data_IF_466490884032
#
_entry.id   IF_466490884032
#
_cell.length_a   1.000
_cell.length_b   1.000
_cell.length_c   1.000
_cell.angle_alpha   90.00
_cell.angle_beta   90.00
_cell.angle_gamma   90.00
#
_symmetry.space_group_name_H-M   'P 1'
#
loop_
_entity.id
_entity.type
_entity.pdbx_description
1 polymer ?
#
# COMPACT_ATOMS: atom_id res chain seq x y z
N UNK A 1 1.46 23.40 -0.52
CA UNK A 1 2.25 22.11 -1.16
C UNK A 1 2.55 20.85 -0.27
N UNK A 2 2.41 19.95 -0.83
CA UNK A 2 2.65 18.63 0.10
C UNK A 2 4.12 18.82 0.91
N UNK A 3 4.52 18.65 2.25
CA UNK A 3 5.52 18.31 2.51
C UNK A 3 5.59 16.87 3.57
N UNK A 4 6.79 16.38 3.44
CA UNK A 4 6.49 15.26 4.04
C UNK A 4 6.81 15.83 5.63
N UNK A 5 6.02 15.51 6.73
CA UNK A 5 6.01 15.77 7.91
C UNK A 5 7.12 15.05 8.77
N UNK A 6 7.38 16.05 9.69
CA UNK A 6 8.60 15.88 11.12
C UNK A 6 8.00 14.66 11.61
N UNK A 7 7.19 14.28 11.72
CA UNK A 7 6.44 12.98 13.42
C UNK A 7 5.86 12.11 11.98
N UNK A 8 5.83 10.63 12.26
CA UNK A 8 5.11 9.57 11.53
C UNK A 8 4.09 9.35 12.29
N UNK A 9 3.02 9.13 12.19
CA UNK A 9 2.30 8.42 12.72
C UNK A 9 2.18 6.93 12.17
N UNK A 10 2.28 5.56 13.67
CA UNK A 10 3.18 4.81 13.18
C UNK A 10 1.65 4.14 12.90
N UNK A 11 -0.10 4.72 13.86
CA UNK A 11 -1.50 3.95 13.87
C UNK A 11 -1.99 4.37 12.73
N UNK A 12 -1.96 5.42 12.50
CA UNK A 12 -2.63 5.80 11.29
C UNK A 12 -2.48 4.46 10.17
N UNK A 13 -3.87 4.08 9.53
CA UNK A 13 -3.99 3.13 8.49
C UNK A 13 -5.29 3.86 7.98
N UNK A 14 -5.83 2.95 6.47
CA UNK A 14 -7.07 2.42 6.14
C UNK A 14 -7.30 0.76 6.33
N UNK A 15 -8.25 0.72 6.40
CA UNK A 15 -9.04 -0.59 6.05
C UNK A 15 -8.92 -0.91 4.62
N UNK A 16 -7.82 -1.94 3.92
CA UNK A 16 -7.72 -1.98 2.16
C UNK A 16 -9.11 -3.49 2.35
N UNK A 17 -10.04 -2.97 1.80
CA UNK A 17 -11.10 -4.52 1.88
C UNK A 17 -10.48 -5.00 0.75
N UNK A 18 -10.12 -6.87 1.23
CA UNK A 18 -9.79 -7.87 0.58
C UNK A 18 -10.42 -8.48 -0.68
N UNK A 19 -11.72 -7.79 -0.81
CA UNK A 19 -12.85 -8.02 -2.10
C UNK A 19 -12.80 -7.16 -3.17
N UNK A 20 -12.02 -6.54 -2.90
CA UNK A 20 -10.90 -5.85 -4.15
C UNK A 20 -10.45 -6.47 -4.86
N UNK A 21 -9.52 -7.45 -3.92
CA UNK A 21 -8.54 -8.56 -4.80
C UNK A 21 -9.15 -9.54 -5.21
N UNK A 22 -10.20 -10.41 -4.16
CA UNK A 22 -10.15 -11.52 -4.08
C UNK A 22 -11.38 -11.46 -5.36
N UNK A 23 -12.20 -10.43 -5.62
CA UNK A 23 -13.33 -10.14 -6.64
C UNK A 23 -12.21 -10.45 -8.03
N UNK A 24 -10.73 -9.96 -8.22
CA UNK A 24 -10.06 -9.65 -9.52
C UNK A 24 -10.82 -7.82 -9.90
N UNK A 25 -10.94 -7.16 -9.37
CA UNK A 25 -11.55 -5.50 -9.07
C UNK A 25 -9.81 -5.08 -9.60
N UNK A 26 -9.31 -5.07 -8.36
CA UNK A 26 -7.63 -5.05 -8.17
C UNK A 26 -6.78 -5.12 -9.20
N UNK A 27 -7.09 -6.31 -10.34
CA UNK A 27 -6.24 -6.69 -11.31
C UNK A 27 -6.52 -5.93 -12.23
N UNK A 28 -7.95 -5.40 -12.69
CA UNK A 28 -8.46 -4.71 -13.43
C UNK A 28 -8.06 -3.09 -13.47
N UNK A 29 -7.94 -2.76 -12.47
CA UNK A 29 -7.63 -1.37 -12.22
C UNK A 29 -6.67 -0.89 -13.46
N UNK A 30 -6.62 0.45 -13.83
CA UNK A 30 -5.14 1.16 -14.73
C UNK A 30 -4.15 0.80 -13.49
N UNK A 31 -2.87 0.97 -13.85
CA UNK A 31 -1.58 0.50 -13.32
C UNK A 31 -1.87 1.83 -12.45
N UNK A 32 -1.89 3.10 -12.74
CA UNK A 32 -1.94 4.37 -12.13
C UNK A 32 -3.21 4.70 -11.27
N UNK A 33 -4.30 3.59 -11.27
CA UNK A 33 -5.52 3.80 -9.65
C UNK A 33 -4.97 3.04 -9.40
N UNK A 34 -3.95 1.88 -9.12
CA UNK A 34 -3.71 1.26 -8.19
C UNK A 34 -2.35 2.04 -7.48
N UNK A 35 -1.61 2.82 -7.90
CA UNK A 35 -0.83 3.48 -7.31
C UNK A 35 -1.15 4.37 -6.48
N UNK A 36 -2.48 5.06 -6.84
CA UNK A 36 -2.99 6.53 -6.30
C UNK A 36 -4.55 6.12 -5.10
N UNK A 37 -5.19 4.77 -5.72
CA UNK A 37 -5.87 4.31 -4.73
C UNK A 37 -5.71 4.45 -3.06
N UNK A 38 -4.72 3.71 -2.48
CA UNK A 38 -4.09 3.68 -0.71
C UNK A 38 -3.67 5.38 -0.46
N UNK A 39 -3.35 6.17 -1.30
CA UNK A 39 -3.27 7.27 -1.52
C UNK A 39 -4.54 7.79 -0.51
N UNK A 40 -5.77 7.66 -1.59
CA UNK A 40 -6.85 8.29 -1.18
C UNK A 40 -7.61 7.51 0.16
N UNK A 41 -7.36 6.15 0.22
CA UNK A 41 -7.42 5.17 1.20
C UNK A 41 -6.43 6.32 2.80
N UNK A 42 -5.60 6.08 2.69
CA UNK A 42 -4.85 7.21 4.06
C UNK A 42 -4.80 8.39 4.56
N UNK A 43 -5.96 9.02 3.43
CA UNK A 43 -6.28 10.85 3.50
C UNK A 43 -7.99 10.31 4.11
N UNK A 44 -8.71 9.56 3.80
CA UNK A 44 -10.25 9.04 4.58
C UNK A 44 -10.27 9.68 5.89
N UNK A 45 -11.28 10.38 6.04
CA UNK A 45 -12.00 10.44 7.38
C UNK A 45 -13.01 9.46 7.64
N UNK A 46 -13.08 9.71 8.99
CA UNK A 46 -14.40 8.44 9.68
C UNK A 46 -15.49 8.60 8.81
N UNK A 47 -16.28 10.02 7.95
CA UNK A 47 -16.94 9.92 7.01
C UNK A 47 -17.08 9.56 6.12
N UNK A 48 -16.11 8.90 5.34
CA UNK A 48 -15.60 8.23 4.54
C UNK A 48 -14.65 9.17 3.70
N UNK A 49 -15.03 10.52 3.62
CA UNK A 49 -13.91 11.77 2.92
C UNK A 49 -12.60 12.00 2.80
N UNK A 50 -12.16 12.39 1.57
CA UNK A 50 -10.90 12.06 1.33
C UNK A 50 -11.00 13.22 0.37
N UNK A 51 -9.63 13.94 0.87
CA UNK A 51 -9.34 15.43 0.04
C UNK A 51 -8.05 16.13 -0.37
N UNK A 52 -6.72 14.90 -1.08
CA UNK A 52 -5.74 14.73 -1.22
C UNK A 52 -6.00 15.49 -2.78
N UNK A 53 -5.42 16.83 -3.04
CA UNK A 53 -5.10 17.26 -4.21
C UNK A 53 -4.22 16.43 -4.99
N UNK A 54 -4.22 16.32 -6.85
CA UNK A 54 -3.77 15.51 -8.00
C UNK A 54 -2.54 15.55 -7.26
N UNK A 55 -1.77 16.81 -7.08
CA UNK A 55 -0.44 17.31 -7.01
C UNK A 55 0.01 16.17 -5.67
N UNK A 56 -0.57 16.16 -4.39
CA UNK A 56 -0.22 15.32 -3.27
C UNK A 56 0.08 14.11 -3.61
N UNK A 57 -0.84 13.70 -3.91
CA UNK A 57 -1.01 11.99 -4.79
C UNK A 57 0.23 11.94 -5.84
N UNK A 58 0.33 12.58 -6.54
CA UNK A 58 1.66 12.52 -7.49
C UNK A 58 3.18 12.64 -6.68
N UNK A 59 3.43 13.01 -5.63
CA UNK A 59 4.30 13.47 -5.21
C UNK A 59 4.06 12.32 -4.09
N UNK A 60 2.94 11.50 -3.26
CA UNK A 60 3.23 10.44 -2.34
C UNK A 60 3.05 9.11 -3.47
N UNK A 61 3.15 8.94 -4.87
CA UNK A 61 2.85 7.77 -5.76
C UNK A 61 4.08 8.11 -6.46
N UNK A 62 4.68 8.58 -6.39
CA UNK A 62 5.98 9.46 -7.10
C UNK A 62 5.76 9.11 -8.62
N UNK A 63 4.19 9.63 -9.21
CA UNK A 63 3.92 9.46 -10.57
C UNK A 63 3.79 11.51 -10.90
N UNK A 64 3.49 11.46 -12.03
CA UNK A 64 3.04 13.00 -12.83
C UNK A 64 2.13 13.04 -12.41
N UNK A 65 1.63 14.67 -12.29
CA UNK A 65 0.21 15.00 -11.91
C UNK A 65 -0.61 14.17 -13.16
N UNK A 66 0.08 14.15 -14.59
CA UNK A 66 -1.07 13.80 -15.53
C UNK A 66 -1.10 12.03 -16.16
N UNK A 67 -0.52 11.11 -15.37
CA UNK A 67 -0.65 9.91 -14.17
C UNK A 67 -1.53 9.89 -13.61
N UNK A 68 -1.48 10.73 -12.48
CA UNK A 68 -2.82 10.88 -11.19
C UNK A 68 -4.13 10.92 -11.68
N UNK A 69 -4.48 11.99 -12.85
CA UNK A 69 -5.39 12.37 -12.99
C UNK A 69 -5.93 11.11 -14.18
N UNK A 70 -4.85 10.39 -14.93
CA UNK A 70 -5.50 8.81 -15.29
C UNK A 70 -5.92 7.96 -14.56
N UNK A 71 -5.28 7.63 -13.48
CA UNK A 71 -5.43 7.20 -12.38
C UNK A 71 -6.73 7.54 -11.46
N UNK A 72 -7.17 8.72 -11.34
CA UNK A 72 -8.28 9.27 -10.94
C UNK A 72 -9.32 8.69 -11.76
N UNK A 73 -9.49 9.25 -13.61
CA UNK A 73 -10.45 8.73 -14.27
C UNK A 73 -10.37 7.36 -13.86
N UNK A 74 -9.98 6.06 -14.24
CA UNK A 74 -9.32 4.86 -13.88
C UNK A 74 -10.02 4.26 -12.91
N UNK A 75 -10.29 5.49 -11.66
CA UNK A 75 -11.22 4.79 -10.47
C UNK A 75 -12.51 5.42 -10.66
N UNK A 76 -13.08 5.66 -11.76
CA UNK A 76 -14.51 6.20 -12.28
C UNK A 76 -15.55 4.92 -12.13
N UNK A 77 -16.51 4.84 -11.12
CA UNK A 77 -17.51 3.14 -11.26
C UNK A 77 -16.78 2.12 -10.53
N UNK A 78 -15.84 3.05 -9.63
CA UNK A 78 -15.24 1.73 -8.70
C UNK A 78 -16.40 2.01 -7.68
N UNK A 79 -17.01 0.28 -7.21
CA UNK A 79 -18.02 0.47 -6.50
C UNK A 79 -17.76 0.82 -5.05
N UNK A 80 -16.85 0.98 -4.01
CA UNK A 80 -16.74 1.54 -2.86
C UNK A 80 -16.36 2.95 -2.85
N UNK A 81 -15.83 3.53 -4.35
CA UNK A 81 -15.63 5.02 -4.19
C UNK A 81 -16.33 5.56 -5.04
N UNK A 82 -16.99 7.30 -4.19
CA UNK A 82 -17.41 8.38 -5.26
C UNK A 82 -16.34 9.66 -5.39
N UNK A 83 -16.05 10.15 -6.72
CA UNK A 83 -15.17 11.09 -7.00
C UNK A 83 -16.48 11.98 -7.38
N UNK A 84 -16.50 13.38 -6.24
CA UNK A 84 -17.67 14.56 -6.23
C UNK A 84 -16.46 16.10 -6.02
N UNK A 85 -17.01 16.60 -7.63
CA UNK A 85 -16.60 17.98 -7.31
C UNK A 85 -17.31 18.48 -5.89
N UNK A 86 -16.36 19.84 -5.48
CA UNK A 86 -16.21 20.94 -5.00
C UNK A 86 -15.64 21.60 -5.33
N UNK A 87 -16.32 23.30 -4.21
CA UNK A 87 -15.57 24.68 -4.42
C UNK A 87 -14.51 24.42 -3.17
N UNK A 88 -13.02 24.88 -3.26
CA UNK A 88 -12.63 25.48 -1.91
C UNK A 88 -12.86 26.91 -1.78
N UNK A 89 -12.35 27.15 0.24
CA UNK A 89 -12.91 27.95 0.32
C UNK A 89 -12.50 29.53 -0.57
N UNK A 90 -11.83 29.46 -1.28
CA UNK A 90 -10.75 30.37 -2.41
C UNK A 90 -11.48 30.39 -3.53
N UNK A 91 -12.54 29.37 -3.86
CA UNK A 91 -13.71 29.73 -4.88
C UNK A 91 -13.28 28.92 -6.05
N UNK A 92 -12.41 28.16 -6.02
CA UNK A 92 -11.62 27.35 -6.73
C UNK A 92 -11.86 25.60 -6.52
N UNK A 93 -12.11 25.25 -8.43
CA UNK A 93 -13.18 23.79 -8.28
C UNK A 93 -11.85 22.93 -8.00
N UNK A 94 -11.87 21.92 -7.11
CA UNK A 94 -11.27 20.70 -6.80
C UNK A 94 -12.12 19.47 -6.23
N UNK A 95 -11.52 18.20 -6.39
CA UNK A 95 -12.33 17.28 -6.46
C UNK A 95 -12.12 16.42 -4.82
N UNK A 96 -12.88 15.91 -4.22
CA UNK A 96 -13.21 15.25 -2.92
C UNK A 96 -13.34 13.80 -3.34
N UNK A 97 -13.01 12.90 -2.77
CA UNK A 97 -13.33 11.36 -2.50
C UNK A 97 -14.12 10.78 -1.51
N UNK A 98 -14.94 10.01 -1.62
CA UNK A 98 -15.55 9.35 -0.56
C UNK A 98 -15.71 7.71 -0.77
N UNK A 99 -14.81 7.53 0.16
CA UNK A 99 -14.08 5.65 0.09
C UNK A 99 -15.55 5.58 1.30
N UNK A 100 -16.32 4.44 0.88
CA UNK A 100 -17.22 3.33 1.77
C UNK A 100 -15.86 2.76 2.75
N UNK A 101 -15.62 2.26 4.07
CA UNK A 101 -15.27 1.53 4.87
C UNK A 101 -15.45 0.39 4.45
N UNK A 102 -14.77 -0.78 4.41
CA UNK A 102 -15.06 -2.18 4.07
C UNK A 102 -15.89 -2.77 5.07
N UNK A 103 -16.72 -3.92 4.99
CA UNK A 103 -17.87 -4.17 6.23
C UNK A 103 -17.23 -4.67 7.12
N UNK A 104 -17.55 -4.53 8.78
CA UNK A 104 -16.62 -4.97 10.02
C UNK A 104 -16.89 -6.62 9.99
N UNK A 105 -16.57 -6.87 9.28
CA UNK A 105 -16.47 -8.69 9.21
C UNK A 105 -14.70 -8.95 9.52
N UNK A 106 -14.48 -10.08 10.88
CA UNK A 106 -13.29 -10.82 10.42
C UNK A 106 -12.97 -11.11 9.56
N UNK A 107 -11.31 -10.97 9.12
CA UNK A 107 -10.59 -11.06 8.13
C UNK A 107 -11.12 -10.44 6.62
N UNK A 108 -12.20 -9.67 6.64
CA UNK A 108 -12.88 -8.68 5.27
C UNK A 108 -11.95 -7.77 4.59
N UNK A 109 -10.75 -7.19 5.46
CA UNK A 109 -9.88 -6.23 5.61
C UNK A 109 -8.27 -6.35 6.38
N UNK A 110 -7.62 -5.65 5.59
CA UNK A 110 -6.33 -5.65 6.14
C UNK A 110 -5.81 -4.26 6.26
N UNK A 111 -4.84 -3.61 7.46
CA UNK A 111 -4.20 -2.54 7.60
C UNK A 111 -2.98 -1.91 6.68
N UNK A 112 -3.62 -1.04 5.53
CA UNK A 112 -2.32 -0.34 5.19
C UNK A 112 -2.14 1.20 5.69
N UNK A 113 -0.81 0.52 5.92
CA UNK A 113 -0.32 1.37 6.68
C UNK A 113 0.03 2.73 6.25
N UNK A 114 -0.64 4.33 6.98
CA UNK A 114 0.12 5.68 6.32
C UNK A 114 1.33 6.23 6.26
N UNK A 115 1.97 5.23 7.14
CA UNK A 115 3.56 5.44 7.49
C UNK A 115 4.08 4.89 6.19
N UNK A 116 3.89 4.04 5.61
CA UNK A 116 4.33 3.70 4.24
C UNK A 116 4.61 4.99 3.08
N UNK A 117 3.29 5.62 3.12
CA UNK A 117 3.22 6.86 2.23
C UNK A 117 4.52 7.94 2.85
N UNK A 118 4.32 8.34 4.29
CA UNK A 118 4.93 9.44 5.27
C UNK A 118 6.62 9.41 5.00
N UNK A 119 6.66 7.87 4.84
CA UNK A 119 8.39 7.50 5.04
C UNK A 119 8.74 7.34 3.32
N UNK A 120 8.18 8.07 2.42
CA UNK A 120 8.49 7.85 1.31
C UNK A 120 8.93 6.50 0.12
N UNK A 121 8.45 5.63 1.15
CA UNK A 121 8.57 3.61 0.60
C UNK A 121 7.81 4.13 -0.45
N UNK A 122 6.29 3.82 -0.48
CA UNK A 122 5.43 3.95 -1.58
C UNK A 122 5.76 4.68 -2.60
N UNK A 123 6.43 6.21 -2.86
CA UNK A 123 6.65 6.47 -3.88
C UNK A 123 7.81 6.16 -4.95
N UNK A 124 9.04 5.80 -3.98
CA UNK A 124 10.00 4.70 -4.61
C UNK A 124 9.74 3.19 -5.17
N UNK A 125 8.90 3.05 -4.84
CA UNK A 125 8.30 1.76 -5.58
C UNK A 125 8.08 1.53 -7.04
N UNK A 126 7.72 0.79 -7.65
CA UNK A 126 7.78 0.39 -8.89
C UNK A 126 6.30 0.54 -9.38
N UNK A 127 5.87 0.80 -10.24
CA UNK A 127 4.26 0.43 -10.57
C UNK A 127 3.72 -1.22 -10.33
N UNK A 128 4.52 -2.04 -10.53
CA UNK A 128 4.54 -3.00 -10.38
C UNK A 128 4.33 -3.72 -9.13
N UNK A 129 5.22 -3.29 -7.99
CA UNK A 129 5.17 -3.18 -6.43
C UNK A 129 4.48 -2.71 -5.87
N UNK A 130 3.81 -1.78 -6.31
CA UNK A 130 2.45 -1.35 -5.61
C UNK A 130 1.50 -1.46 -6.02
N UNK A 131 1.54 -2.61 -7.19
CA UNK A 131 -0.11 -3.33 -7.43
C UNK A 131 0.46 -4.69 -6.54
N UNK A 132 1.55 -5.11 -6.34
CA UNK A 132 1.71 -6.30 -5.73
C UNK A 132 1.70 -6.63 -4.19
N UNK A 133 2.01 -4.65 -3.73
CA UNK A 133 2.04 -5.27 -2.63
C UNK A 133 1.03 -5.46 -1.64
N UNK A 134 -0.60 -5.03 -2.01
CA UNK A 134 -1.73 -5.31 -1.32
C UNK A 134 -1.81 -6.64 -1.66
N UNK A 135 -1.35 -6.99 -2.74
CA UNK A 135 -1.79 -8.50 -3.28
C UNK A 135 -1.08 -9.67 -2.59
N UNK A 136 0.18 -9.49 -1.69
CA UNK A 136 1.07 -9.46 -0.48
C UNK A 136 0.02 -10.08 0.79
N UNK A 137 -0.64 -8.67 1.06
CA UNK A 137 -1.23 -8.70 1.64
C UNK A 137 -2.72 -9.17 2.07
N UNK A 138 -2.73 -9.39 1.18
CA UNK A 138 -4.30 -9.95 1.22
C UNK A 138 -3.96 -12.02 0.99
N UNK A 139 -2.99 -12.47 0.74
CA UNK A 139 -2.47 -13.77 1.23
C UNK A 139 -1.95 -14.06 2.21
N UNK A 140 -1.59 -12.78 3.17
CA UNK A 140 -0.48 -12.54 4.20
C UNK A 140 -1.37 -13.30 5.16
N UNK A 141 -0.71 -14.07 5.83
CA UNK A 141 -1.07 -14.97 7.42
C UNK A 141 -0.51 -14.91 8.33
N UNK A 142 -0.75 -14.94 9.59
CA UNK A 142 -0.12 -15.02 10.74
C UNK A 142 -0.15 -16.23 11.74
N UNK A 143 0.28 -17.14 12.16
CA UNK A 143 -0.33 -18.06 13.06
C UNK A 143 1.30 -18.88 13.76
N UNK A 144 1.32 -19.27 14.64
CA UNK A 144 1.82 -19.73 16.36
C UNK A 144 3.08 -20.67 15.38
N UNK A 145 2.74 -21.63 14.47
CA UNK A 145 3.48 -22.68 14.31
C UNK A 145 4.52 -22.06 13.03
N UNK A 146 4.53 -21.08 12.24
CA UNK A 146 4.84 -20.55 11.50
C UNK A 146 6.21 -19.33 12.08
N UNK A 147 5.47 -18.65 13.16
CA UNK A 147 5.94 -18.17 13.54
C UNK A 147 7.91 -18.40 14.73
N UNK A 148 7.22 -19.68 15.14
CA UNK A 148 8.16 -20.68 15.94
C UNK A 148 9.06 -21.06 15.32
N UNK A 149 8.65 -21.62 13.67
CA UNK A 149 9.84 -22.38 13.32
C UNK A 149 10.23 -21.05 11.99
N UNK A 150 10.43 -19.70 12.08
CA UNK A 150 11.04 -18.88 11.84
C UNK A 150 11.50 -17.69 12.29
N UNK A 151 10.68 -17.37 12.92
CA UNK A 151 11.30 -16.02 13.92
C UNK A 151 11.36 -16.45 15.04
N UNK A 152 11.01 -16.74 16.48
CA UNK A 152 11.38 -17.04 17.46
C UNK A 152 10.43 -18.73 17.80
N UNK A 153 11.98 -19.81 17.83
CA UNK A 153 11.77 -20.80 18.51
C UNK A 153 11.23 -21.17 19.40
N UNK A 154 11.32 -20.25 20.80
CA UNK A 154 10.91 -20.21 21.98
C UNK A 154 9.65 -19.96 21.98
N UNK A 155 8.86 -19.88 21.41
CA UNK A 155 7.51 -18.84 21.15
C UNK A 155 6.49 -19.93 21.51
N UNK A 156 5.76 -19.38 22.80
CA UNK A 156 4.78 -20.70 23.44
C UNK A 156 3.44 -19.67 22.94
N UNK A 157 2.20 -20.55 22.56
CA UNK A 157 1.01 -20.68 22.25
C UNK A 157 0.10 -19.84 22.87
N UNK A 158 0.13 -19.16 23.90
CA UNK A 158 -0.04 -18.66 25.15
C UNK A 158 0.42 -16.84 24.81
N UNK A 159 1.11 -16.80 24.39
CA UNK A 159 1.77 -15.44 23.79
C UNK A 159 1.12 -14.76 22.62
N UNK A 160 0.04 -16.11 21.93
CA UNK A 160 0.05 -15.81 20.58
C UNK A 160 -0.80 -14.19 20.66
N UNK A 161 -1.89 -14.18 21.66
CA UNK A 161 -2.46 -12.87 21.04
C UNK A 161 -1.75 -11.49 21.59
N UNK A 162 -0.72 -11.72 22.19
CA UNK A 162 0.12 -10.17 22.50
C UNK A 162 1.00 -10.13 21.33
N UNK A 163 1.67 -11.27 20.91
CA UNK A 163 2.76 -11.14 19.57
C UNK A 163 1.74 -10.61 18.60
N UNK A 164 0.41 -11.34 18.20
CA UNK A 164 -0.29 -11.32 17.03
C UNK A 164 -0.69 -9.77 16.84
N UNK A 165 -1.12 -9.11 18.24
CA UNK A 165 -1.35 -7.29 18.12
C UNK A 165 -0.15 -6.63 17.91
N UNK A 166 1.11 -7.16 18.21
CA UNK A 166 2.31 -5.81 18.23
C UNK A 166 2.86 -6.41 16.94
N UNK A 167 2.38 -7.75 16.17
CA UNK A 167 3.40 -8.32 15.19
C UNK A 167 3.23 -7.08 13.75
N UNK A 168 4.55 -6.97 13.25
CA UNK A 168 4.71 -5.66 12.06
C UNK A 168 5.22 -6.26 10.93
N UNK A 169 4.66 -7.87 10.75
CA UNK A 169 4.81 -8.41 9.22
C UNK A 169 3.59 -9.64 9.61
N UNK A 170 3.24 -10.20 7.93
CA UNK A 170 2.53 -11.14 7.96
C UNK A 170 3.62 -12.30 7.11
N UNK A 171 3.24 -13.44 7.35
CA UNK A 171 3.65 -14.35 6.40
C UNK A 171 3.44 -14.34 4.69
N UNK A 172 3.31 -14.49 3.98
CA UNK A 172 2.91 -14.62 2.61
C UNK A 172 3.28 -16.14 1.73
N UNK A 173 2.95 -17.32 1.52
CA UNK A 173 3.28 -18.36 0.55
C UNK A 173 2.65 -18.68 -0.79
N UNK A 174 2.08 -17.59 -1.09
CA UNK A 174 1.08 -17.49 -2.45
C UNK A 174 1.60 -17.49 -3.45
N UNK A 175 1.00 -19.14 -4.05
CA UNK A 175 1.84 -19.46 -5.44
C UNK A 175 2.01 -18.47 -6.60
N UNK A 176 2.92 -18.18 -7.44
CA UNK A 176 3.41 -16.92 -7.84
C UNK A 176 2.60 -16.52 -8.90
N UNK A 177 1.52 -17.57 -9.86
CA UNK A 177 0.58 -17.40 -10.21
C UNK A 177 -0.27 -16.54 -10.03
N UNK A 178 -0.61 -16.69 -8.56
CA UNK A 178 -1.74 -16.10 -7.98
C UNK A 178 -1.32 -14.77 -8.22
N UNK A 179 0.15 -14.42 -7.23
CA UNK A 179 0.47 -13.22 -7.18
C UNK A 179 0.48 -12.07 -8.31
N UNK A 180 0.81 -12.67 -9.62
CA UNK A 180 0.72 -12.20 -10.81
C UNK A 180 -0.90 -11.51 -11.33
N UNK A 181 -1.38 -12.94 -10.96
CA UNK A 181 -3.12 -12.54 -11.63
C UNK A 181 -3.89 -11.28 -10.88
N UNK A 182 -3.69 -11.79 -9.44
CA UNK A 182 -4.29 -10.76 -8.47
C UNK A 182 -3.87 -9.20 -8.53
N UNK A 183 -2.24 -9.13 -9.02
CA UNK A 183 -1.54 -7.86 -9.02
C UNK A 183 -1.87 -7.36 -10.08
N UNK A 184 -2.77 -8.13 -11.37
CA UNK A 184 -2.75 -7.58 -12.65
C UNK A 184 -1.70 -6.47 -13.24
N UNK A 185 -0.59 -7.47 -13.22
CA UNK A 185 0.83 -7.48 -13.67
C UNK A 185 1.30 -8.08 -14.58
N UNK A 186 2.24 -8.19 -15.65
CA UNK A 186 2.65 -9.29 -16.42
C UNK A 186 3.60 -10.37 -15.41
N UNK A 187 3.74 -11.50 -15.92
CA UNK A 187 4.78 -12.31 -15.56
C UNK A 187 6.25 -11.94 -15.09
N UNK A 188 6.69 -11.35 -16.35
CA UNK A 188 8.28 -10.90 -16.44
C UNK A 188 8.13 -9.89 -15.54
N UNK A 189 7.23 -8.99 -14.94
CA UNK A 189 7.57 -7.64 -13.94
C UNK A 189 7.18 -8.42 -12.54
N UNK A 190 6.78 -9.59 -12.33
CA UNK A 190 7.21 -10.43 -10.70
C UNK A 190 8.23 -10.22 -10.14
N UNK A 191 9.51 -10.12 -11.09
CA UNK A 191 10.80 -10.06 -10.46
C UNK A 191 11.38 -8.92 -10.16
N UNK A 192 11.00 -8.37 -10.92
CA UNK A 192 11.07 -6.69 -10.30
C UNK A 192 10.28 -6.39 -9.71
N UNK A 193 9.63 -6.68 -9.63
CA UNK A 193 7.96 -5.96 -8.42
C UNK A 193 9.00 -6.39 -6.91
N UNK A 194 8.85 -7.49 -6.90
CA UNK A 194 9.30 -7.95 -5.72
C UNK A 194 10.64 -7.71 -5.38
N UNK A 195 12.26 -7.33 -6.22
CA UNK A 195 13.23 -6.89 -5.74
C UNK A 195 12.75 -5.10 -5.40
N UNK A 196 11.90 -5.15 -5.98
CA UNK A 196 11.38 -3.12 -5.81
C UNK A 196 11.22 -3.21 -4.15
N UNK A 197 9.85 -3.94 -3.89
CA UNK A 197 9.52 -4.37 -2.33
C UNK A 197 10.57 -4.45 -1.69
N UNK A 198 11.94 -5.35 -2.03
CA UNK A 198 12.99 -5.86 -1.11
C UNK A 198 13.51 -4.65 -0.51
N UNK A 199 14.05 -4.26 -1.26
CA UNK A 199 14.99 -2.67 -1.73
C UNK A 199 14.41 -1.57 -0.73
N UNK A 200 12.89 -1.73 -0.53
CA UNK A 200 12.01 -0.70 0.16
C UNK A 200 11.44 -1.51 1.79
N UNK A 201 12.23 -2.44 1.60
CA UNK A 201 12.21 -3.46 3.35
C UNK A 201 10.73 -3.29 3.61
N UNK A 202 9.63 -3.67 2.33
CA UNK A 202 8.11 -4.24 2.54
C UNK A 202 8.27 -5.92 2.67
N UNK A 203 9.28 -6.36 1.84
CA UNK A 203 9.02 -7.69 2.02
C UNK A 203 10.40 -7.95 2.37
N UNK A 204 11.13 -9.40 2.74
CA UNK A 204 12.09 -10.30 2.82
C UNK A 204 11.59 -11.85 2.47
N UNK A 205 12.36 -12.41 1.49
CA UNK A 205 12.48 -13.90 1.53
C UNK A 205 12.86 -14.64 2.82
N UNK A 206 12.14 -15.32 3.34
CA UNK A 206 12.25 -16.37 4.82
C UNK A 206 12.75 -17.81 4.27
N UNK A 207 12.42 -17.91 3.14
CA UNK A 207 12.59 -19.86 2.86
C UNK A 207 12.81 -19.56 1.34
N UNK A 208 13.46 -20.52 1.10
CA UNK A 208 13.35 -20.88 -0.49
C UNK A 208 13.45 -22.02 -0.98
N UNK A 209 12.78 -22.52 -2.41
CA UNK A 209 12.63 -23.71 -2.83
C UNK A 209 14.05 -24.03 -2.93
N UNK A 210 14.48 -25.58 -3.12
CA UNK A 210 15.33 -26.55 -3.69
C UNK A 210 16.26 -25.90 -4.83
N UNK A 211 15.57 -25.03 -5.82
CA UNK A 211 16.18 -24.04 -6.69
C UNK A 211 16.81 -22.39 -6.42
N UNK A 212 16.57 -22.16 -5.05
CA UNK A 212 16.41 -21.18 -4.88
C UNK A 212 15.69 -20.00 -4.65
N UNK A 213 14.60 -20.30 -4.79
CA UNK A 213 13.21 -19.46 -5.46
C UNK A 213 12.94 -19.28 -4.62
N UNK A 214 12.72 -18.22 -3.33
CA UNK A 214 11.98 -17.68 -2.78
C UNK A 214 10.00 -18.10 -2.40
N UNK A 215 10.17 -19.12 -1.66
CA UNK A 215 8.44 -19.29 -1.68
C UNK A 215 7.83 -18.84 -0.62
N UNK A 216 8.30 -18.57 0.65
CA UNK A 216 7.98 -17.87 2.17
C UNK A 216 8.25 -16.52 1.95
N UNK A 217 7.35 -15.67 2.41
CA UNK A 217 8.01 -14.39 2.53
C UNK A 217 7.45 -13.60 3.58
N UNK A 218 8.18 -13.15 4.39
CA UNK A 218 7.69 -11.69 5.20
C UNK A 218 7.17 -10.30 4.39
N UNK A 219 6.07 -10.04 5.08
CA UNK A 219 5.06 -8.92 3.80
C UNK A 219 4.80 -7.48 5.21
N UNK A 220 6.07 -7.18 5.32
CA UNK A 220 6.03 -5.67 6.91
C UNK A 220 4.79 -5.23 6.08
N UNK A 221 4.41 -4.54 7.43
CA UNK A 221 2.93 -3.71 7.67
C UNK A 221 3.77 -2.25 7.84
N UNK A 222 4.89 -2.28 8.20
CA UNK A 222 5.99 -1.45 9.09
C UNK A 222 7.35 -1.63 8.69
N UNK A 223 8.49 -1.00 8.68
CA UNK A 223 9.50 -0.94 8.47
C UNK A 223 10.17 0.58 9.02
N UNK A 224 11.06 -0.27 9.43
CA UNK A 224 12.29 1.29 9.70
C UNK A 224 13.15 1.64 8.74
N UNK A 225 12.77 0.81 7.89
CA UNK A 225 13.61 1.87 6.21
C UNK A 225 12.98 3.31 6.34
N UNK A 226 13.01 4.30 5.70
CA UNK A 226 12.71 5.30 5.25
C UNK A 226 13.66 6.64 4.87
N UNK A 227 13.32 6.90 3.55
CA UNK A 227 13.57 8.05 2.85
C UNK A 227 13.80 9.30 3.70
N UNK A 228 15.08 9.55 3.85
CA UNK A 228 15.80 11.38 4.50
C UNK A 228 14.92 12.02 4.13
N UNK A 229 13.82 12.73 5.53
CA UNK A 229 12.34 13.80 4.59
C UNK A 229 13.31 14.86 4.15
N UNK A 230 14.58 15.76 4.38
CA UNK A 230 15.22 16.41 3.87
C UNK A 230 15.40 16.20 2.22
N UNK A 231 15.85 15.03 1.96
CA UNK A 231 15.87 14.20 0.04
C UNK A 231 14.31 14.57 -0.47
N UNK A 232 13.41 14.03 0.31
CA UNK A 232 12.21 13.80 -0.02
C UNK A 232 11.23 15.45 -0.55
N UNK A 233 11.64 16.22 0.49
CA UNK A 233 11.02 17.92 0.47
C UNK A 233 12.37 18.08 -0.99
N UNK A 234 13.53 17.70 -1.26
CA UNK A 234 14.61 18.74 -1.91
C UNK A 234 13.50 18.33 -3.19
N UNK A 235 13.66 16.76 -3.39
CA UNK A 235 12.88 16.43 -5.01
C UNK A 235 11.36 16.23 -5.21
N UNK A 236 10.78 16.95 -4.04
CA UNK A 236 9.91 18.11 -4.52
C UNK A 236 9.94 19.27 -5.20
N UNK A 237 10.61 19.62 -4.55
CA UNK A 237 11.35 21.40 -4.86
C UNK A 237 12.36 21.54 -6.23
N UNK A 238 13.16 20.53 -6.64
CA UNK A 238 13.18 20.21 -7.70
C UNK A 238 12.05 19.61 -8.89
N UNK A 239 11.22 19.18 -8.13
CA UNK A 239 10.09 18.70 -9.39
C UNK A 239 9.21 19.76 -9.77
N UNK A 240 9.04 21.05 -8.70
CA UNK A 240 7.82 21.57 -8.76
C UNK A 240 7.75 23.00 -8.63
N UNK A 241 9.34 23.58 -8.24
CA UNK A 241 9.95 24.98 -8.03
C UNK A 241 9.36 25.01 -6.62
N UNK A 242 10.01 26.57 -6.63
CA UNK A 242 9.34 27.26 -5.22
C UNK A 242 7.86 28.10 -6.45
N UNK A 243 6.73 28.03 -5.37
CA UNK A 243 5.56 28.37 -5.93
C UNK A 243 4.94 29.03 -4.25
#
# INVERSE_FOLDING_TARGET
MYRYPDEINWQAHFWFDRNLIASGIWAKLPKASRSIFPIIGCHRSDKGLSYPAERTMAILCGRTDKTVREGVRGLEGLYNLKILPYITSRGRRSKKFYLAAPPREPGRAFPFYRCLLEKGLWQELTPAAQSLYPVMRHFGYFDGQTYREWDEPGFQDQDFDQVYRERDFDYCEAEILQLIRHAGIARPSLMPALASLEQNALVEPVDSDPNGRPWLWRVRFKTQNWYPREMLNRKIHERYGRQ
#
